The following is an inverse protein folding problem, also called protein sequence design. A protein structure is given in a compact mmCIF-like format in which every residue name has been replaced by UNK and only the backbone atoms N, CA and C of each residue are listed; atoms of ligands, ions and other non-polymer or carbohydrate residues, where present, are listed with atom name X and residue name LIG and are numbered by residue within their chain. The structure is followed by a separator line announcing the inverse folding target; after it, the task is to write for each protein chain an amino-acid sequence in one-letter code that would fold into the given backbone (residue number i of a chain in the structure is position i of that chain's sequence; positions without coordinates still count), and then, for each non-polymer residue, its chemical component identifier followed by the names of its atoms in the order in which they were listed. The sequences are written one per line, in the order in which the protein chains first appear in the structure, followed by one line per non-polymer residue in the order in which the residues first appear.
data_IF_545978980687
#
_entry.id   IF_545978980687
#
_cell.length_a   1.000
_cell.length_b   1.000
_cell.length_c   1.000
_cell.angle_alpha   90.00
_cell.angle_beta   90.00
_cell.angle_gamma   90.00
#
_symmetry.space_group_name_H-M   'P 1'
#
loop_
_entity.id
_entity.type
_entity.pdbx_description
1 polymer ?
#
# COMPACT_ATOMS: atom_id res chain seq x y z
N UNK A 1 30.63 -6.80 5.19
CA UNK A 1 29.54 -7.64 4.45
C UNK A 1 28.06 -7.16 4.65
N UNK A 2 27.46 -7.89 3.89
CA UNK A 2 25.64 -7.67 3.89
C UNK A 2 25.45 -9.06 4.58
N UNK A 3 24.44 -8.36 5.69
CA UNK A 3 23.81 -10.06 6.51
C UNK A 3 23.34 -10.42 6.16
N UNK A 4 23.03 -10.55 4.15
CA UNK A 4 22.02 -11.26 3.88
C UNK A 4 22.79 -12.39 3.00
N UNK A 5 22.72 -13.61 2.93
CA UNK A 5 22.77 -14.67 1.89
C UNK A 5 22.51 -15.25 0.65
N UNK A 6 20.98 -14.84 1.03
CA UNK A 6 20.45 -15.80 0.00
C UNK A 6 19.69 -14.73 -1.18
N UNK A 7 20.03 -14.60 -1.95
CA UNK A 7 19.18 -13.27 -2.89
C UNK A 7 18.23 -13.61 -3.85
N UNK A 8 16.95 -13.12 -3.76
CA UNK A 8 16.13 -13.02 -5.01
C UNK A 8 16.54 -12.38 -5.96
N UNK A 9 16.18 -12.58 -6.73
CA UNK A 9 15.61 -11.30 -7.98
C UNK A 9 14.44 -11.54 -8.74
N UNK A 10 13.65 -10.33 -8.27
CA UNK A 10 12.15 -10.11 -9.24
C UNK A 10 12.11 -9.03 -10.20
N UNK A 11 12.02 -8.94 -11.17
CA UNK A 11 11.84 -8.32 -12.65
C UNK A 11 10.10 -8.46 -12.99
N UNK A 12 9.69 -7.02 -13.21
CA UNK A 12 8.57 -6.74 -13.91
C UNK A 12 8.51 -7.07 -15.26
N UNK A 13 7.62 -7.57 -16.08
CA UNK A 13 7.76 -7.84 -17.27
C UNK A 13 7.76 -6.74 -18.35
N UNK A 14 8.49 -6.06 -18.02
CA UNK A 14 8.61 -4.70 -18.91
C UNK A 14 10.16 -5.27 -19.42
N UNK A 15 10.20 -4.45 -20.83
CA UNK A 15 11.67 -4.18 -21.23
C UNK A 15 12.88 -4.05 -20.55
N UNK A 16 12.84 -2.62 -19.95
CA UNK A 16 13.52 -2.54 -18.84
C UNK A 16 14.10 -3.17 -17.97
N UNK A 17 12.86 -3.76 -17.28
CA UNK A 17 13.59 -4.37 -15.88
C UNK A 17 14.12 -5.80 -16.51
N UNK A 18 13.53 -6.14 -17.89
CA UNK A 18 14.57 -7.27 -17.85
C UNK A 18 15.70 -7.31 -18.81
N UNK A 19 15.88 -6.27 -19.42
CA UNK A 19 16.96 -6.22 -19.63
C UNK A 19 18.05 -5.83 -18.35
N UNK A 20 17.20 -4.80 -17.30
CA UNK A 20 18.07 -4.60 -15.88
C UNK A 20 18.29 -6.12 -15.02
N UNK A 21 17.52 -7.02 -15.41
CA UNK A 21 17.64 -8.56 -14.66
C UNK A 21 18.84 -9.02 -15.10
N UNK A 22 18.60 -9.27 -16.49
CA UNK A 22 19.82 -9.47 -17.26
C UNK A 22 21.36 -9.10 -17.07
N UNK A 23 21.89 -7.49 -16.89
CA UNK A 23 22.51 -7.08 -16.41
C UNK A 23 22.74 -7.67 -15.05
N UNK A 24 22.24 -7.85 -13.87
CA UNK A 24 22.56 -8.52 -12.61
C UNK A 24 22.65 -9.69 -12.46
N UNK A 25 22.19 -10.47 -13.70
CA UNK A 25 22.43 -12.21 -13.82
C UNK A 25 23.98 -12.43 -12.86
N UNK A 26 24.74 -12.35 -13.18
CA UNK A 26 25.81 -12.97 -12.65
C UNK A 26 26.47 -11.97 -11.23
N UNK A 27 25.84 -10.96 -10.94
CA UNK A 27 25.59 -10.38 -9.04
C UNK A 27 25.83 -10.70 -7.83
N UNK A 28 25.06 -12.08 -8.09
CA UNK A 28 24.87 -13.15 -7.10
C UNK A 28 24.24 -14.37 -7.28
N UNK A 29 24.47 -15.62 -6.56
CA UNK A 29 23.50 -16.99 -6.85
C UNK A 29 22.29 -16.64 -6.24
N UNK A 30 21.28 -16.25 -7.18
CA UNK A 30 20.18 -16.03 -7.27
C UNK A 30 19.43 -17.40 -6.47
N UNK A 31 18.41 -16.90 -5.63
CA UNK A 31 17.47 -18.26 -4.96
C UNK A 31 16.15 -17.63 -5.60
N UNK A 32 15.03 -18.90 -5.56
CA UNK A 32 13.86 -18.84 -5.47
C UNK A 32 13.25 -18.07 -4.18
N UNK A 33 12.35 -17.00 -4.56
CA UNK A 33 11.79 -16.07 -3.33
C UNK A 33 11.36 -16.55 -2.46
N UNK A 34 11.02 -17.67 -2.50
CA UNK A 34 10.87 -18.87 -1.20
C UNK A 34 12.17 -18.97 0.00
N UNK A 35 12.96 -18.71 -0.51
CA UNK A 35 14.34 -19.45 -0.25
C UNK A 35 14.74 -17.84 0.30
N UNK A 36 14.64 -16.91 -0.28
CA UNK A 36 15.69 -15.51 0.02
C UNK A 36 15.20 -14.81 1.20
N UNK A 37 16.21 -14.37 1.91
CA UNK A 37 16.59 -13.55 2.97
C UNK A 37 16.45 -12.21 2.55
N UNK A 38 16.59 -11.87 1.38
CA UNK A 38 16.47 -10.49 0.84
C UNK A 38 16.08 -10.32 -0.67
N UNK A 39 14.90 -9.93 -1.28
CA UNK A 39 14.32 -9.74 -2.28
C UNK A 39 14.91 -8.34 -3.35
N UNK A 40 15.52 -8.44 -4.42
CA UNK A 40 15.57 -7.11 -5.19
C UNK A 40 14.86 -7.32 -6.42
N UNK A 41 14.18 -6.05 -6.52
CA UNK A 41 12.79 -5.71 -7.02
C UNK A 41 13.05 -4.90 -8.36
N UNK A 42 12.93 -5.40 -9.16
CA UNK A 42 13.54 -4.73 -10.71
C UNK A 42 11.56 -3.87 -11.41
N UNK A 43 11.72 -2.80 -11.20
CA UNK A 43 9.93 -1.69 -11.75
C UNK A 43 10.02 -0.93 -11.28
N UNK A 44 8.85 -0.58 -11.12
CA UNK A 44 8.19 0.66 -10.25
C UNK A 44 7.29 0.53 -9.16
N UNK A 45 6.97 1.46 -8.85
CA UNK A 45 6.24 1.35 -7.29
C UNK A 45 4.99 -0.12 -7.71
N UNK A 46 4.27 -0.20 -8.56
CA UNK A 46 2.90 -1.05 -8.47
C UNK A 46 3.80 -2.53 -8.85
N UNK A 47 5.25 -2.74 -9.52
CA UNK A 47 5.76 -3.83 -9.06
C UNK A 47 5.93 -4.24 -7.55
N UNK A 48 6.61 -3.39 -7.10
CA UNK A 48 6.81 -3.36 -5.66
C UNK A 48 5.78 -3.80 -4.65
N UNK A 49 4.66 -2.94 -4.90
CA UNK A 49 3.39 -3.63 -4.40
C UNK A 49 3.23 -4.98 -4.64
N UNK A 50 3.19 -5.41 -5.73
CA UNK A 50 3.23 -7.08 -5.95
C UNK A 50 4.02 -8.17 -5.66
N UNK A 51 5.13 -7.68 -5.74
CA UNK A 51 6.30 -8.08 -4.95
C UNK A 51 5.86 -8.27 -3.26
N UNK A 52 5.55 -6.97 -3.08
CA UNK A 52 5.44 -7.28 -1.44
C UNK A 52 3.94 -7.61 -0.71
N UNK A 53 2.75 -7.85 -2.07
CA UNK A 53 1.60 -8.61 -1.42
C UNK A 53 1.98 -10.01 -1.15
N UNK A 54 3.38 -10.53 -2.43
CA UNK A 54 3.43 -11.91 -2.82
C UNK A 54 4.01 -12.08 -1.76
N UNK A 55 4.82 -11.58 -0.78
CA UNK A 55 5.83 -11.80 0.59
C UNK A 55 4.37 -11.66 1.75
N UNK A 56 3.64 -10.50 1.86
CA UNK A 56 2.60 -11.10 2.62
C UNK A 56 1.83 -12.42 2.45
N UNK A 57 1.87 -12.89 1.28
CA UNK A 57 0.89 -14.28 0.98
C UNK A 57 1.53 -15.52 1.84
N UNK A 58 3.13 -15.15 1.90
CA UNK A 58 4.30 -15.92 1.86
C UNK A 58 4.11 -16.72 3.83
N UNK A 59 3.56 -18.11 3.72
CA UNK A 59 3.69 -18.52 5.11
C UNK A 59 4.23 -18.55 5.36
N UNK A 60 5.13 -17.92 6.06
CA UNK A 60 6.16 -17.73 6.90
C UNK A 60 5.82 -18.42 8.37
N UNK A 61 7.01 -19.41 8.73
CA UNK A 61 6.79 -19.42 10.72
C UNK A 61 6.71 -18.04 11.27
N UNK A 62 5.39 -17.66 12.13
CA UNK A 62 5.09 -16.35 13.00
C UNK A 62 6.09 -15.58 13.46
N UNK A 63 7.32 -16.32 13.66
CA UNK A 63 8.44 -16.18 14.56
C UNK A 63 9.84 -15.64 13.17
N UNK A 64 9.39 -15.80 11.88
CA UNK A 64 10.18 -15.83 11.16
C UNK A 64 10.78 -14.21 10.67
N UNK A 65 11.84 -13.34 11.10
CA UNK A 65 11.77 -11.98 10.49
C UNK A 65 11.13 -11.82 8.79
N UNK A 66 10.70 -10.55 8.24
CA UNK A 66 10.47 -10.22 7.22
C UNK A 66 11.14 -9.92 6.54
N UNK A 67 11.08 -10.41 5.02
CA UNK A 67 11.97 -10.75 4.12
C UNK A 67 12.35 -9.41 3.79
N UNK A 68 13.18 -8.52 3.92
CA UNK A 68 13.09 -7.27 3.10
C UNK A 68 12.96 -7.23 1.84
N UNK A 69 12.43 -5.89 1.16
CA UNK A 69 12.94 -5.69 -0.33
C UNK A 69 13.99 -4.61 -1.00
N UNK A 70 14.37 -4.63 -1.47
CA UNK A 70 15.24 -3.76 -1.78
C UNK A 70 14.69 -3.47 -3.38
N UNK A 71 14.19 -2.56 -3.73
CA UNK A 71 13.55 -2.22 -4.93
C UNK A 71 14.55 -1.14 -5.79
N UNK A 72 14.56 -1.51 -7.12
CA UNK A 72 15.23 -0.30 -8.14
C UNK A 72 14.71 -0.07 -9.11
N UNK A 73 14.39 1.84 -9.72
CA UNK A 73 13.30 1.93 -10.27
C UNK A 73 13.51 1.66 -11.77
N UNK A 74 12.60 1.59 -12.66
CA UNK A 74 13.30 1.09 -14.29
C UNK A 74 11.74 2.20 -15.10
N UNK A 75 11.26 2.82 -14.40
CA UNK A 75 9.84 3.29 -15.09
C UNK A 75 10.15 5.13 -14.72
N UNK A 76 8.89 5.84 -14.42
CA UNK A 76 9.13 6.88 -13.89
C UNK A 76 9.55 6.89 -12.17
N UNK A 77 9.53 7.99 -11.61
CA UNK A 77 9.86 8.30 -10.49
C UNK A 77 8.92 7.46 -9.63
N UNK A 78 9.89 6.44 -8.54
CA UNK A 78 8.62 5.66 -7.80
C UNK A 78 8.88 5.96 -6.35
N UNK A 79 7.93 6.21 -5.37
CA UNK A 79 8.05 6.20 -3.93
C UNK A 79 8.75 5.17 -3.20
N UNK A 80 8.36 3.90 -3.65
CA UNK A 80 8.93 3.03 -2.61
C UNK A 80 10.30 2.32 -3.37
N UNK A 81 11.01 3.09 -4.52
CA UNK A 81 12.04 2.54 -4.89
C UNK A 81 13.21 3.23 -5.08
N UNK A 82 14.50 2.70 -4.90
CA UNK A 82 15.63 3.29 -5.08
C UNK A 82 16.27 3.82 -7.05
N UNK A 83 17.03 4.82 -7.13
CA UNK A 83 17.60 4.33 -7.97
C UNK A 83 17.90 3.53 -8.50
N UNK A 84 18.13 2.93 -9.85
CA UNK A 84 18.66 1.77 -10.78
C UNK A 84 20.09 2.21 -10.75
N UNK A 85 20.97 1.19 -10.46
CA UNK A 85 22.39 1.37 -10.84
C UNK A 85 22.86 -0.33 -10.98
N UNK A 86 23.75 -0.71 -11.89
CA UNK A 86 23.91 -1.70 -12.29
C UNK A 86 25.05 -2.07 -11.16
N UNK A 87 25.98 -1.50 -10.68
CA UNK A 87 27.01 -1.77 -10.06
C UNK A 87 26.85 -1.48 -8.78
N UNK A 88 27.80 -1.82 -7.44
CA UNK A 88 27.57 -1.66 -6.11
C UNK A 88 26.55 -2.13 -5.78
N UNK A 89 25.95 -3.29 -5.62
CA UNK A 89 24.54 -3.74 -5.49
C UNK A 89 25.18 -4.34 -3.72
N UNK A 90 25.82 -5.12 -3.72
CA UNK A 90 26.14 -5.53 -2.32
C UNK A 90 26.78 -4.23 -1.31
N UNK A 91 27.45 -3.42 -1.79
CA UNK A 91 27.50 -2.02 -0.23
C UNK A 91 26.34 -1.67 -0.66
N UNK A 92 25.38 -1.44 -1.43
CA UNK A 92 24.06 -0.79 -1.44
C UNK A 92 23.57 -1.55 0.03
N UNK A 93 23.53 -2.54 -0.31
CA UNK A 93 22.32 -3.48 0.29
C UNK A 93 23.20 -3.35 1.82
N UNK A 94 24.44 -3.55 2.03
CA UNK A 94 25.36 -3.64 3.44
C UNK A 94 25.18 -2.39 3.99
N UNK A 95 25.02 -1.22 3.08
CA UNK A 95 24.28 0.30 3.84
C UNK A 95 22.88 1.10 3.78
N UNK A 96 22.07 -0.30 3.40
CA UNK A 96 20.42 0.62 2.96
C UNK A 96 20.14 0.23 4.64
N UNK A 97 19.26 1.18 4.66
CA UNK A 97 18.43 1.69 6.31
C UNK A 97 17.20 1.09 5.53
N UNK A 98 16.51 0.09 7.03
CA UNK A 98 15.32 -1.03 6.82
C UNK A 98 14.28 0.32 6.93
N UNK A 99 12.82 0.54 6.66
CA UNK A 99 11.86 0.86 6.31
C UNK A 99 10.91 0.12 6.78
N UNK A 100 10.45 -0.01 7.97
CA UNK A 100 9.19 -0.51 8.30
C UNK A 100 7.33 -0.46 7.47
N UNK A 101 6.77 -0.81 7.20
CA UNK A 101 5.57 -0.46 6.61
C UNK A 101 4.79 -1.45 7.08
N UNK A 102 3.43 -1.43 7.95
CA UNK A 102 2.67 -1.62 8.71
C UNK A 102 1.79 -2.06 7.42
N UNK A 103 0.86 -2.51 7.06
CA UNK A 103 -0.43 -3.09 6.12
C UNK A 103 -1.84 -2.33 6.93
N UNK A 104 -2.61 -2.20 6.38
CA UNK A 104 -4.15 -2.24 6.61
C UNK A 104 -4.77 -3.76 6.31
N UNK A 105 -5.66 -3.89 7.23
CA UNK A 105 -6.38 -5.11 6.96
C UNK A 105 -7.99 -4.77 6.61
N UNK A 106 -8.39 -5.02 5.38
CA UNK A 106 -9.79 -5.04 5.11
C UNK A 106 -10.37 -6.24 5.01
N UNK A 107 -11.63 -6.10 5.74
CA UNK A 107 -12.81 -7.50 5.84
C UNK A 107 -14.11 -6.52 5.52
N UNK A 108 -14.58 -6.89 3.93
CA UNK A 108 -15.53 -6.64 3.26
C UNK A 108 -16.37 -8.05 3.24
N UNK A 109 -17.70 -7.34 3.45
CA UNK A 109 -18.64 -8.10 3.63
C UNK A 109 -19.44 -7.65 1.99
N UNK A 110 -19.96 -8.56 1.75
CA UNK A 110 -20.78 -8.30 0.35
C UNK A 110 -22.48 -8.52 0.76
N UNK A 111 -23.02 -8.04 -0.07
CA UNK A 111 -24.41 -8.01 0.31
C UNK A 111 -25.18 -9.78 0.23
N UNK A 112 -24.62 -10.39 -0.77
CA UNK A 112 -24.88 -12.02 -0.51
C UNK A 112 -23.84 -12.67 1.14
N UNK A 113 -23.58 -12.18 1.84
CA UNK A 113 -22.96 -12.69 3.11
C UNK A 113 -21.19 -13.05 2.66
N UNK A 114 -20.95 -13.52 1.70
CA UNK A 114 -19.59 -13.24 1.38
C UNK A 114 -18.75 -12.16 1.64
N UNK A 115 -17.42 -13.37 2.84
CA UNK A 115 -16.64 -11.94 3.27
C UNK A 115 -15.13 -12.48 2.69
N UNK A 116 -14.94 -11.15 2.61
CA UNK A 116 -13.32 -11.22 2.21
C UNK A 116 -12.23 -10.73 3.32
N UNK A 117 -10.93 -10.98 3.49
CA UNK A 117 -9.76 -10.28 4.10
C UNK A 117 -9.14 -10.33 3.54
N UNK A 118 -8.40 -8.71 3.21
CA UNK A 118 -7.22 -8.74 1.95
C UNK A 118 -6.27 -7.69 2.92
N UNK A 119 -5.32 -7.79 2.65
CA UNK A 119 -3.92 -7.01 3.08
C UNK A 119 -3.86 -5.63 2.33
N UNK A 120 -3.86 -4.25 2.38
CA UNK A 120 -3.10 -3.17 1.56
C UNK A 120 -2.42 -2.59 2.10
N UNK A 121 -1.37 -1.81 1.32
CA UNK A 121 0.12 -1.71 1.71
C UNK A 121 -0.43 -0.21 1.38
N UNK A 122 -0.79 0.40 0.52
CA UNK A 122 -1.14 1.55 0.21
C UNK A 122 -2.76 2.48 0.85
N UNK A 123 -3.72 1.84 0.37
CA UNK A 123 -4.55 2.10 0.66
C UNK A 123 -6.05 0.99 0.48
N UNK A 124 -7.08 1.24 1.58
CA UNK A 124 -8.39 0.44 1.10
C UNK A 124 -9.48 1.87 0.57
N UNK A 125 -9.89 1.32 -0.42
CA UNK A 125 -10.69 2.12 -1.15
C UNK A 125 -12.64 1.71 -1.80
N UNK A 126 -13.29 2.37 -1.27
CA UNK A 126 -14.74 2.18 -1.54
C UNK A 126 -15.02 3.05 -3.21
N UNK A 127 -15.46 2.47 -4.00
CA UNK A 127 -15.66 3.11 -5.07
C UNK A 127 -17.28 2.70 -5.54
N UNK A 128 -18.19 3.72 -5.76
CA UNK A 128 -19.72 3.61 -6.45
C UNK A 128 -19.35 2.58 -7.71
N UNK A 129 -20.05 1.84 -8.38
CA UNK A 129 -19.99 0.51 -9.40
C UNK A 129 -20.92 1.23 -9.93
N UNK A 130 -22.28 2.71 -10.15
CA UNK A 130 -22.47 3.30 -10.82
C UNK A 130 -22.82 4.43 -11.11
N UNK A 131 -23.86 4.87 -12.05
CA UNK A 131 -23.47 6.51 -12.02
C UNK A 131 -24.01 7.03 -10.72
N UNK A 132 -24.81 6.28 -9.77
CA UNK A 132 -25.49 6.80 -8.67
C UNK A 132 -24.29 6.97 -8.00
N UNK A 133 -24.52 8.26 -6.81
CA UNK A 133 -23.67 8.43 -5.61
C UNK A 133 -23.14 7.54 -4.64
N UNK A 134 -22.30 6.90 -4.54
CA UNK A 134 -22.39 5.97 -3.43
C UNK A 134 -22.94 7.34 -1.95
N UNK A 135 -23.79 5.86 -0.68
CA UNK A 135 -24.40 6.49 0.48
C UNK A 135 -23.29 5.95 1.35
N UNK A 136 -22.69 6.17 2.29
CA UNK A 136 -21.98 5.21 2.97
C UNK A 136 -22.34 6.01 4.28
N UNK A 137 -22.39 5.07 5.57
CA UNK A 137 -22.45 5.60 6.97
C UNK A 137 -20.82 5.32 7.37
N UNK A 138 -20.16 6.39 7.94
CA UNK A 138 -19.14 6.13 8.58
C UNK A 138 -18.87 6.28 9.87
N UNK A 139 -18.45 5.15 10.76
CA UNK A 139 -17.74 4.98 12.04
C UNK A 139 -16.57 4.83 12.02
N UNK A 140 -16.04 5.45 13.61
CA UNK A 140 -15.36 5.53 13.95
C UNK A 140 -14.39 5.07 15.68
N UNK A 141 -14.30 3.73 15.73
CA UNK A 141 -13.94 3.29 16.72
C UNK A 141 -15.76 3.08 17.29
N UNK A 142 -16.54 2.33 16.31
CA UNK A 142 -17.82 1.96 17.09
C UNK A 142 -18.77 3.23 16.65
N UNK A 143 -18.68 4.60 16.93
CA UNK A 143 -19.11 5.42 16.79
C UNK A 143 -19.88 6.06 15.27
N UNK A 144 -20.69 6.29 15.09
CA UNK A 144 -21.08 6.95 14.06
C UNK A 144 -20.79 8.11 13.98
N UNK A 145 -19.82 8.47 12.82
CA UNK A 145 -19.20 10.29 12.88
C UNK A 145 -19.49 10.88 11.44
N UNK A 146 -20.28 10.18 10.58
CA UNK A 146 -20.82 10.92 9.71
C UNK A 146 -22.18 9.57 9.48
N UNK A 147 -23.16 9.71 9.46
CA UNK A 147 -24.56 8.94 9.20
C UNK A 147 -24.80 8.75 8.22
N UNK A 148 -24.51 10.21 6.66
CA UNK A 148 -24.59 9.44 5.66
C UNK A 148 -23.56 10.56 4.64
N UNK A 149 -22.37 9.86 4.51
CA UNK A 149 -21.61 10.79 3.02
C UNK A 149 -22.18 10.18 1.88
N UNK A 150 -22.30 11.07 1.07
CA UNK A 150 -23.02 11.10 -0.31
C UNK A 150 -21.85 11.37 -1.37
N UNK A 151 -21.33 10.46 -1.96
CA UNK A 151 -19.87 11.00 -2.52
C UNK A 151 -19.56 9.73 -4.05
N UNK A 152 -18.60 9.79 -4.60
CA UNK A 152 -17.99 9.03 -5.50
C UNK A 152 -17.65 7.78 -4.61
N UNK A 153 -16.85 7.93 -3.85
CA UNK A 153 -16.15 6.90 -3.08
C UNK A 153 -15.33 7.33 -1.84
N UNK A 154 -14.75 6.38 -0.73
CA UNK A 154 -14.06 7.17 0.47
C UNK A 154 -12.88 6.08 0.17
N UNK A 155 -11.57 6.71 1.07
CA UNK A 155 -10.34 5.82 0.80
C UNK A 155 -9.89 5.57 2.45
N UNK A 156 -9.24 5.02 3.08
CA UNK A 156 -8.27 5.00 4.03
C UNK A 156 -7.17 4.68 3.58
N UNK A 157 -6.11 5.19 3.91
CA UNK A 157 -4.43 5.51 3.62
C UNK A 157 -3.58 5.26 4.57
N UNK A 158 -2.41 4.81 4.59
CA UNK A 158 -1.53 4.43 5.36
C UNK A 158 -0.65 5.99 4.83
N UNK A 159 0.60 6.02 5.74
CA UNK A 159 1.14 7.39 5.37
C UNK A 159 1.93 6.65 3.96
N UNK A 160 2.49 5.63 3.75
CA UNK A 160 3.20 4.85 2.51
C UNK A 160 2.33 4.85 1.55
N UNK A 161 1.11 4.56 1.43
CA UNK A 161 -0.13 5.20 0.62
C UNK A 161 -0.26 6.42 0.20
N UNK A 162 -0.39 7.74 1.34
CA UNK A 162 -0.70 8.99 1.13
C UNK A 162 -0.26 9.35 0.04
N UNK A 163 0.63 9.21 -0.54
CA UNK A 163 1.51 10.12 -1.83
C UNK A 163 0.56 9.19 -3.03
N UNK A 164 -0.02 7.99 -2.70
CA UNK A 164 -0.91 7.48 -4.45
C UNK A 164 -2.23 7.78 -4.17
N UNK A 165 -2.87 6.71 -3.99
CA UNK A 165 -4.28 7.30 -4.42
C UNK A 165 -5.05 8.62 -3.58
N UNK A 166 -4.74 8.54 -2.44
CA UNK A 166 -4.90 9.54 -1.72
C UNK A 166 -4.31 10.93 -1.67
N UNK A 167 -3.94 10.77 -2.78
CA UNK A 167 -2.69 12.25 -2.90
C UNK A 167 -3.90 13.27 -4.28
N UNK A 168 -4.32 11.49 -5.13
CA UNK A 168 -5.36 12.21 -5.91
C UNK A 168 -6.38 12.60 -5.90
N UNK A 169 -6.93 11.86 -4.83
CA UNK A 169 -8.38 12.34 -4.19
C UNK A 169 -7.91 13.95 -2.87
N UNK A 170 -7.30 14.07 -3.44
CA UNK A 170 -6.65 15.64 -2.50
C UNK A 170 -6.72 15.05 -0.69
N UNK A 171 -6.22 14.06 -0.15
CA UNK A 171 -5.93 13.77 1.06
C UNK A 171 -4.55 14.40 0.85
N UNK A 172 -4.63 14.60 2.51
CA UNK A 172 -3.22 14.59 3.56
C UNK A 172 -1.83 13.69 2.92
N UNK A 173 -0.84 14.80 2.36
CA UNK A 173 0.15 13.95 2.44
C UNK A 173 0.97 13.53 4.35
N UNK A 174 1.00 12.18 4.67
CA UNK A 174 1.42 11.59 6.23
C UNK A 174 2.48 11.53 6.09
N UNK A 175 3.51 12.37 6.50
CA UNK A 175 5.10 11.32 7.24
C UNK A 175 5.11 9.84 7.61
N UNK A 176 6.21 9.60 7.05
CA UNK A 176 6.25 7.77 7.79
C UNK A 176 6.59 7.83 8.83
N UNK A 177 5.84 6.65 9.52
CA UNK A 177 6.51 6.54 11.05
C UNK A 177 5.45 7.58 11.74
N UNK A 178 4.40 8.58 11.12
CA UNK A 178 3.55 9.45 11.83
C UNK A 178 3.01 8.46 12.60
N UNK A 179 2.28 7.04 12.77
CA UNK A 179 1.65 6.44 13.35
C UNK A 179 -0.11 7.34 13.34
N UNK A 180 -0.27 7.45 12.40
CA UNK A 180 -1.65 7.84 11.47
C UNK A 180 -1.85 7.37 10.13
N UNK A 181 -3.60 7.98 9.64
CA UNK A 181 -3.88 7.28 8.73
C UNK A 181 -4.74 8.64 8.03
N UNK A 182 -4.79 8.60 6.59
CA UNK A 182 -5.83 9.49 6.12
C UNK A 182 -6.88 8.97 5.96
N UNK A 183 -8.04 9.52 5.87
CA UNK A 183 -9.27 9.00 5.57
C UNK A 183 -10.29 10.22 4.94
N UNK A 184 -10.31 9.78 3.83
CA UNK A 184 -10.31 10.54 2.36
C UNK A 184 -11.41 10.75 1.59
N UNK A 185 -12.29 11.24 1.53
CA UNK A 185 -13.43 11.39 0.53
C UNK A 185 -13.03 11.67 -1.10
N UNK A 186 -13.87 10.86 -1.73
CA UNK A 186 -13.38 10.76 -3.24
C UNK A 186 -14.75 11.53 -3.83
N UNK A 187 -14.98 13.02 -4.09
CA UNK A 187 -15.85 14.30 -5.10
C UNK A 187 -17.06 13.62 -4.02
N UNK A 188 -16.77 14.61 -2.73
CA UNK A 188 -17.77 14.26 -1.71
C UNK A 188 -19.17 15.64 -1.80
N UNK A 189 -20.41 15.31 -2.51
CA UNK A 189 -21.53 15.71 -2.63
C UNK A 189 -21.59 16.41 -0.84
N UNK A 190 -22.05 15.71 -0.15
CA UNK A 190 -22.74 15.84 1.13
C UNK A 190 -21.74 15.12 2.10
N UNK A 191 -21.34 15.74 3.02
CA UNK A 191 -21.17 16.77 3.18
C UNK A 191 -19.83 17.81 2.25
N UNK A 192 -20.49 18.66 1.49
CA UNK A 192 -19.60 19.26 0.83
C UNK A 192 -18.15 19.79 1.34
N UNK A 193 -18.02 20.23 2.71
CA UNK A 193 -17.09 21.04 3.39
C UNK A 193 -16.17 20.10 3.75
N UNK A 194 -16.83 18.49 4.22
CA UNK A 194 -15.79 17.35 5.01
C UNK A 194 -14.43 17.16 3.45
N UNK A 195 -13.62 17.34 4.28
CA UNK A 195 -12.15 17.14 3.24
C UNK A 195 -11.81 15.31 3.93
N UNK A 196 -12.26 14.93 4.69
CA UNK A 196 -11.54 13.73 5.09
C UNK A 196 -11.10 14.32 6.87
N UNK A 197 -10.68 12.97 7.04
CA UNK A 197 -9.76 13.20 8.70
C UNK A 197 -8.65 12.06 8.77
N UNK A 198 -7.51 12.73 9.48
CA UNK A 198 -6.22 12.32 9.91
C UNK A 198 -6.75 11.82 11.25
N UNK A 199 -6.14 10.32 11.48
CA UNK A 199 -6.49 9.48 12.43
C UNK A 199 -5.68 8.66 13.23
N UNK A 200 -5.35 8.51 14.20
CA UNK A 200 -4.47 7.22 14.36
C UNK A 200 -4.65 6.14 14.22
N UNK A 201 -3.42 5.50 14.14
CA UNK A 201 -3.31 4.23 13.16
C UNK A 201 -3.87 3.12 13.89
N UNK A 202 -4.54 3.23 15.27
CA UNK A 202 -4.85 1.86 16.16
C UNK A 202 -6.61 2.13 15.66
N UNK A 203 -6.80 3.25 15.54
CA UNK A 203 -8.18 3.74 15.31
C UNK A 203 -8.97 2.13 14.18
N UNK A 204 -10.46 1.90 14.75
CA UNK A 204 -11.21 1.00 13.50
C UNK A 204 -11.66 1.70 12.52
N UNK A 205 -11.94 1.80 11.72
CA UNK A 205 -13.24 2.49 10.41
C UNK A 205 -13.94 1.37 10.64
N UNK A 206 -15.23 1.97 10.09
CA UNK A 206 -16.17 0.83 9.59
C UNK A 206 -17.50 1.84 8.75
N UNK A 207 -17.00 1.23 7.05
CA UNK A 207 -17.89 1.86 6.27
C UNK A 207 -19.19 1.24 6.25
N UNK A 208 -20.28 1.75 6.00
CA UNK A 208 -21.45 0.52 5.95
C UNK A 208 -21.70 1.21 4.70
N UNK A 209 -22.48 0.57 3.26
CA UNK A 209 -23.30 1.13 2.62
C UNK A 209 -24.92 1.39 2.78
N UNK A 210 -25.43 2.43 2.43
CA UNK A 210 -26.78 2.60 2.31
C UNK A 210 -27.28 2.39 1.03
N UNK A 211 -28.36 1.56 0.78
CA UNK A 211 -29.15 0.93 -0.32
C UNK A 211 -28.59 0.32 -1.56
N UNK A 212 -27.33 -0.76 -0.76
CA UNK A 212 -26.74 -1.43 -1.93
C UNK A 212 -27.62 -1.99 -2.81
N UNK A 213 -28.49 -2.24 -2.83
CA UNK A 213 -29.29 -2.65 -4.02
C UNK A 213 -29.20 -1.51 -4.97
N UNK A 214 -29.83 -0.34 -4.56
CA UNK A 214 -29.64 0.74 -5.70
C UNK A 214 -28.04 1.42 -5.40
N UNK A 215 -27.11 1.54 -4.85
CA UNK A 215 -26.11 2.09 -5.02
C UNK A 215 -25.14 1.01 -4.64
N UNK A 216 -25.05 0.14 -5.26
CA UNK A 216 -23.53 -0.91 -5.58
C UNK A 216 -22.33 0.01 -5.11
N UNK A 217 -21.49 -0.18 -4.63
CA UNK A 217 -20.08 0.10 -4.06
C UNK A 217 -18.88 -1.49 -4.01
N UNK A 218 -17.93 -0.91 -4.79
CA UNK A 218 -16.83 -2.15 -5.14
C UNK A 218 -15.62 -1.53 -3.97
N UNK A 219 -15.09 -2.19 -2.48
CA UNK A 219 -14.09 -1.78 -2.02
C UNK A 219 -13.27 -2.98 -2.96
N UNK A 220 -11.53 -2.06 -2.62
CA UNK A 220 -10.42 -2.08 -3.35
C UNK A 220 -9.39 -2.37 -2.18
N UNK A 221 -8.83 -3.21 -1.81
CA UNK A 221 -7.38 -3.58 -0.96
C UNK A 221 -5.80 -2.91 -2.31
N UNK A 222 -5.72 -2.28 -2.49
CA UNK A 222 -4.73 -1.90 -2.77
C UNK A 222 -5.02 -2.38 -4.57
N UNK A 223 -4.83 -3.13 -4.95
CA UNK A 223 -5.08 -3.59 -6.20
C UNK A 223 -6.45 -4.73 -6.68
N UNK A 224 -6.76 -5.40 -5.17
CA UNK A 224 -7.58 -6.72 -5.24
C UNK A 224 -8.96 -5.57 -5.01
N UNK A 225 -10.18 -6.31 -5.68
CA UNK A 225 -11.44 -5.76 -5.68
C UNK A 225 -12.67 -6.89 -5.29
N UNK A 226 -12.97 -6.19 -4.43
CA UNK A 226 -14.35 -7.38 -4.13
C UNK A 226 -15.70 -6.08 -4.60
N UNK A 227 -17.08 -6.93 -4.88
CA UNK A 227 -17.78 -6.10 -5.55
C UNK A 227 -18.78 -5.90 -5.07
N UNK A 228 -20.14 -5.05 -4.73
CA UNK A 228 -21.64 -5.60 -4.32
C UNK A 228 -21.18 -5.04 -2.88
N UNK A 229 -20.12 -4.53 -2.48
CA UNK A 229 -20.22 -4.81 -0.58
C UNK A 229 -21.09 -3.69 -0.11
N UNK A 230 -21.68 -4.78 1.47
CA UNK A 230 -22.41 -3.83 2.05
C UNK A 230 -22.10 -3.51 3.21
N UNK A 231 -20.35 -4.13 4.07
CA UNK A 231 -19.64 -3.01 4.76
C UNK A 231 -18.91 -3.82 4.60
N UNK A 232 -17.30 -2.39 5.14
CA UNK A 232 -15.94 -2.57 4.84
C UNK A 232 -15.82 -1.99 6.42
N UNK A 233 -14.40 -3.27 6.63
CA UNK A 233 -14.30 -2.81 8.40
C UNK A 233 -12.87 -2.81 7.85
N UNK A 234 -11.91 -1.89 8.60
CA UNK A 234 -10.23 -1.35 8.05
C UNK A 234 -9.52 -0.89 9.71
N UNK A 235 -8.30 -1.73 9.77
CA UNK A 235 -7.83 -1.67 10.57
C UNK A 235 -6.22 -1.33 9.89
N UNK A 236 -5.39 -1.32 11.26
CA UNK A 236 -4.07 -1.67 11.10
C UNK A 236 -3.50 -3.16 11.24
N UNK A 237 -2.96 -3.79 10.34
CA UNK A 237 -2.55 -5.11 10.07
C UNK A 237 -1.63 -5.58 11.24
N UNK A 238 -1.25 -5.45 12.31
CA UNK A 238 0.25 -5.16 13.23
C UNK A 238 0.42 -6.51 13.53
N UNK A 239 0.53 -7.58 12.82
CA UNK A 239 0.44 -8.97 12.96
C UNK A 239 1.84 -9.19 11.75
N UNK A 240 1.43 -8.22 10.97
CA UNK A 240 2.33 -8.92 9.52
C UNK A 240 2.92 -7.19 9.54
N UNK A 241 4.40 -6.98 9.53
CA UNK A 241 5.10 -5.87 8.84
C UNK A 241 6.09 -6.27 7.72
N UNK A 242 6.38 -5.10 7.06
CA UNK A 242 7.14 -5.82 5.45
C UNK A 242 8.26 -4.31 5.51
N UNK A 243 9.20 -4.93 5.78
CA UNK A 243 10.57 -4.31 5.30
C UNK A 243 10.96 -3.82 4.04
N UNK A 244 11.10 -2.16 3.47
CA UNK A 244 11.92 -1.77 2.79
C UNK A 244 13.12 -1.53 2.74
N UNK A 245 14.26 -1.74 2.17
CA UNK A 245 15.22 -0.91 2.10
C UNK A 245 15.54 0.15 1.40
N UNK A 246 16.30 0.70 1.96
CA UNK A 246 16.63 2.64 1.04
C UNK A 246 18.07 2.81 1.02
N UNK A 247 18.60 2.59 -0.07
CA UNK A 247 19.91 4.00 0.11
C UNK A 247 19.48 5.28 1.01
N UNK A 248 20.90 5.30 1.97
CA UNK A 248 21.15 6.26 2.84
C UNK A 248 20.78 7.85 2.41
N UNK A 249 21.63 7.77 0.65
CA UNK A 249 21.13 9.28 -0.15
C UNK A 249 19.55 9.36 -0.29
N UNK A 250 18.71 7.84 -0.66
CA UNK A 250 17.33 8.24 -0.91
C UNK A 250 16.35 7.87 0.05
N UNK A 251 16.38 8.75 1.61
CA UNK A 251 15.74 8.18 2.62
C UNK A 251 14.24 8.74 1.84
N UNK A 252 13.45 7.75 2.34
CA UNK A 252 11.88 7.71 1.59
C UNK A 252 11.24 9.60 2.79
N UNK A 253 12.06 9.63 3.64
CA UNK A 253 11.17 10.31 4.55
C UNK A 253 10.82 11.77 4.24
N UNK A 254 12.43 12.13 3.55
CA UNK A 254 13.02 12.97 2.62
C UNK A 254 12.34 13.22 1.27
N UNK A 255 11.92 12.52 0.74
CA UNK A 255 10.73 12.47 -0.78
C UNK A 255 9.54 12.87 -0.21
N UNK A 256 8.67 12.46 0.64
CA UNK A 256 7.31 11.91 1.22
C UNK A 256 7.83 13.68 1.61
N UNK A 257 8.53 14.60 2.49
CA UNK A 257 8.85 15.46 2.77
C UNK A 257 8.88 16.58 1.82
N UNK A 258 9.61 16.35 0.85
CA UNK A 258 9.53 17.29 -0.47
C UNK A 258 8.15 17.46 -1.01
N UNK A 259 7.67 16.19 -1.17
CA UNK A 259 6.22 16.05 -2.72
C UNK A 259 5.44 17.18 -1.63
N UNK A 260 5.31 17.74 -0.71
CA UNK A 260 4.61 18.33 0.57
C UNK A 260 4.44 19.62 -0.37
N UNK A 261 5.79 20.02 -0.45
CA UNK A 261 6.11 21.25 -1.51
C UNK A 261 5.89 21.41 -2.93
N UNK A 262 5.75 20.32 -3.45
CA UNK A 262 5.44 20.88 -5.04
C UNK A 262 4.08 20.46 -5.88
N UNK A 263 4.35 21.94 -6.08
CA UNK A 263 2.79 22.50 -6.63
C UNK A 263 2.32 22.01 -7.87
#
# INVERSE_FOLDING_TARGET
MTGYQRWALAASPTGPAQAAAAELADAADWVPLEEADVVIALGGDGFMLHTLHRLLERRLAPTAPPVPVFGMNLGTVGFLMNEWRRHGLQERLARARPFQVTPLQMTATAVDGRICTLPAINEVSLLRETRQTAKLEVRVNDRVVLPELACDGILCATPAGSTAYNLSAQGPILPLGSGMLALTPISPFRPRRWRGAILPDKTRISLTVLDPAKRPVSAVADQREMRDVAQVDISMDRARELTLLFDPEHALDERITMEQFIA
#
